data_IF_989052913256
#
_entry.id   IF_989052913256
#
_cell.length_a   1.000
_cell.length_b   1.000
_cell.length_c   1.000
_cell.angle_alpha   90.00
_cell.angle_beta   90.00
_cell.angle_gamma   90.00
#
_symmetry.space_group_name_H-M   'P 1'
#
loop_
_entity.id
_entity.type
_entity.pdbx_description
1 polymer ?
#
# COMPACT_ATOMS: atom_id res chain seq x y z
N UNK A 1 43.17 -47.75 -4.12
CA UNK A 1 43.15 -46.46 -5.32
C UNK A 1 41.89 -45.71 -4.30
N UNK A 2 42.77 -44.61 -4.25
CA UNK A 2 42.37 -43.26 -3.77
C UNK A 2 41.89 -42.35 -4.84
N UNK A 3 40.60 -41.56 -4.96
CA UNK A 3 40.17 -40.33 -5.43
C UNK A 3 39.69 -39.39 -4.54
N UNK A 4 40.62 -38.36 -4.72
CA UNK A 4 40.52 -37.12 -3.69
C UNK A 4 39.59 -36.12 -4.68
N UNK A 5 38.66 -35.72 -4.23
CA UNK A 5 38.21 -34.38 -5.03
C UNK A 5 38.78 -32.78 -4.55
N UNK A 6 39.17 -32.27 -4.86
CA UNK A 6 40.18 -31.21 -4.02
C UNK A 6 39.17 -30.08 -3.78
N UNK A 7 39.30 -29.44 -2.66
CA UNK A 7 38.76 -27.93 -2.58
C UNK A 7 39.13 -26.99 -2.73
N UNK A 8 39.26 -26.46 -3.95
CA UNK A 8 40.14 -25.25 -4.48
C UNK A 8 39.61 -24.10 -3.58
N UNK A 9 40.55 -23.82 -2.27
CA UNK A 9 40.42 -22.34 -1.93
C UNK A 9 40.58 -21.46 -2.75
N UNK A 10 39.99 -20.52 -3.39
CA UNK A 10 39.70 -19.30 -4.24
C UNK A 10 39.56 -18.01 -3.78
N UNK A 11 40.64 -17.57 -2.56
CA UNK A 11 41.07 -16.09 -2.09
C UNK A 11 41.09 -15.40 -3.51
N UNK A 12 40.01 -14.29 -3.58
CA UNK A 12 39.94 -13.00 -4.27
C UNK A 12 39.57 -11.88 -3.71
N UNK A 13 41.13 -11.41 -3.38
CA UNK A 13 41.07 -10.08 -2.82
C UNK A 13 40.41 -9.04 -4.27
N UNK A 14 40.05 -8.17 -3.73
CA UNK A 14 39.20 -6.87 -4.50
C UNK A 14 40.13 -5.73 -4.27
N UNK A 15 41.32 -5.27 -5.02
CA UNK A 15 41.83 -3.75 -4.75
C UNK A 15 41.80 -3.45 -6.11
N UNK A 16 41.26 -2.79 -6.45
CA UNK A 16 40.71 -1.31 -7.20
C UNK A 16 39.21 -1.05 -7.34
N UNK A 17 38.98 0.13 -6.69
CA UNK A 17 39.07 1.46 -7.61
C UNK A 17 39.16 2.76 -6.83
N UNK A 18 40.24 3.85 -6.72
CA UNK A 18 40.42 4.61 -6.40
C UNK A 18 40.31 5.48 -7.43
N UNK A 19 40.04 6.97 -8.04
CA UNK A 19 39.89 7.95 -8.89
C UNK A 19 38.66 8.22 -9.31
N UNK A 20 37.18 8.60 -9.19
CA UNK A 20 36.35 9.86 -9.74
C UNK A 20 36.08 10.52 -8.79
N UNK A 21 36.83 11.32 -8.58
CA UNK A 21 36.83 13.14 -8.81
C UNK A 21 35.72 13.84 -7.83
N UNK A 22 35.99 13.81 -6.73
CA UNK A 22 36.16 15.13 -6.04
C UNK A 22 36.71 16.29 -6.54
N UNK A 23 35.77 17.16 -7.50
CA UNK A 23 35.82 18.53 -8.08
C UNK A 23 34.38 19.11 -8.45
N UNK A 24 34.46 19.88 -7.73
CA UNK A 24 33.43 21.01 -7.56
C UNK A 24 34.08 21.86 -6.24
N UNK A 25 35.23 22.62 -6.10
CA UNK A 25 35.15 23.36 -5.17
C UNK A 25 34.49 24.68 -5.63
N UNK A 26 33.41 25.17 -5.33
CA UNK A 26 32.56 26.94 -5.26
C UNK A 26 32.51 27.61 -3.97
N UNK A 27 33.00 28.25 -3.73
CA UNK A 27 32.73 29.33 -2.39
C UNK A 27 30.90 30.34 -3.23
N UNK A 28 29.95 30.04 -1.88
CA UNK A 28 29.14 30.96 -2.28
C UNK A 28 28.73 31.09 -0.45
N UNK A 29 29.03 32.62 -0.68
CA UNK A 29 29.26 32.95 1.00
C UNK A 29 27.33 32.97 1.31
N UNK A 30 27.34 33.34 2.55
CA UNK A 30 26.18 33.77 3.96
C UNK A 30 25.13 34.57 3.14
N UNK A 31 24.08 34.18 3.33
CA UNK A 31 23.26 35.38 4.04
C UNK A 31 22.15 34.88 5.23
N UNK A 32 22.67 35.52 6.24
CA UNK A 32 21.66 34.86 7.44
C UNK A 32 19.83 35.57 7.10
N UNK A 33 19.18 34.49 7.89
CA UNK A 33 18.00 34.78 7.66
C UNK A 33 17.64 34.16 9.37
N UNK A 34 16.80 35.73 9.90
CA UNK A 34 16.56 35.33 11.40
C UNK A 34 15.73 34.34 12.07
N UNK A 35 15.74 34.37 13.13
CA UNK A 35 14.76 33.53 13.99
C UNK A 35 13.25 34.43 14.08
N UNK A 36 12.23 33.25 13.37
CA UNK A 36 10.63 34.04 13.83
C UNK A 36 10.09 32.57 14.48
N UNK A 37 10.23 32.51 15.37
CA UNK A 37 9.04 31.88 16.34
C UNK A 37 7.83 32.37 16.20
N UNK A 38 7.02 31.45 15.53
CA UNK A 38 5.71 31.64 15.40
C UNK A 38 5.12 30.64 15.96
N UNK A 39 4.73 30.96 17.91
CA UNK A 39 3.55 30.73 18.12
C UNK A 39 2.06 31.30 17.74
N UNK A 40 1.32 30.52 17.46
CA UNK A 40 -0.08 31.05 17.58
C UNK A 40 -0.86 30.27 16.37
N UNK A 41 -2.17 29.61 16.39
CA UNK A 41 -3.38 29.50 17.19
C UNK A 41 -4.09 28.52 16.96
N UNK A 42 -4.49 28.06 18.24
CA UNK A 42 -5.52 27.13 18.41
C UNK A 42 -6.65 27.21 17.09
N UNK A 43 -7.44 25.95 16.97
CA UNK A 43 -7.77 25.67 16.34
C UNK A 43 -9.00 24.19 16.83
N UNK A 44 -9.27 23.68 17.71
CA UNK A 44 -10.02 23.05 18.02
C UNK A 44 -10.69 22.63 19.53
N UNK A 45 -11.67 23.87 20.01
CA UNK A 45 -12.94 23.68 19.21
C UNK A 45 -13.80 22.15 20.31
N UNK A 46 -14.16 22.99 21.18
CA UNK A 46 -15.28 22.11 21.64
C UNK A 46 -14.73 22.01 23.35
N UNK A 47 -15.36 22.59 24.03
CA UNK A 47 -15.78 22.86 25.45
C UNK A 47 -16.52 21.02 25.71
N UNK A 48 -16.66 20.60 26.87
CA UNK A 48 -17.54 20.24 27.99
C UNK A 48 -17.13 18.75 29.07
N UNK A 49 -17.22 19.10 29.90
CA UNK A 49 -17.48 17.89 31.39
C UNK A 49 -16.66 16.67 31.41
N UNK A 50 -16.20 16.45 32.72
CA UNK A 50 -15.43 15.33 32.80
C UNK A 50 -16.20 13.91 32.50
N UNK A 51 -15.74 12.73 32.68
CA UNK A 51 -15.57 11.72 33.58
C UNK A 51 -14.54 10.49 33.67
N UNK A 52 -14.32 9.73 34.45
CA UNK A 52 -13.34 8.32 34.27
C UNK A 52 -13.79 7.73 33.28
N UNK A 53 -12.92 6.83 32.57
CA UNK A 53 -13.45 6.16 31.72
C UNK A 53 -12.07 5.68 30.85
N UNK A 54 -11.68 4.70 31.69
CA UNK A 54 -10.31 3.63 30.03
C UNK A 54 -11.70 3.46 29.16
N UNK A 55 -10.88 3.23 28.04
CA UNK A 55 -9.93 2.56 26.99
C UNK A 55 -9.40 3.52 25.88
N UNK A 56 -8.16 3.23 25.57
CA UNK A 56 -7.98 2.25 24.11
C UNK A 56 -6.72 2.09 23.70
N UNK A 57 -6.43 1.00 23.00
CA UNK A 57 -4.73 1.29 22.61
C UNK A 57 -5.10 2.40 21.19
N UNK A 58 -4.04 3.37 21.37
CA UNK A 58 -3.93 4.22 19.83
C UNK A 58 -2.58 3.32 19.36
N UNK A 59 -2.98 2.44 18.23
CA UNK A 59 -2.41 2.19 16.95
C UNK A 59 -2.16 3.50 16.03
N UNK A 60 -1.45 4.21 16.42
CA UNK A 60 -1.02 5.51 15.81
C UNK A 60 0.21 5.09 15.01
N UNK A 61 0.16 4.18 14.13
CA UNK A 61 2.11 4.26 13.36
C UNK A 61 1.79 4.77 12.19
N UNK A 62 1.67 6.04 11.53
CA UNK A 62 1.59 6.63 10.57
C UNK A 62 3.06 6.59 9.99
N UNK A 63 3.45 5.63 9.68
CA UNK A 63 5.14 5.82 9.22
C UNK A 63 5.29 6.29 7.97
N UNK A 64 5.54 7.92 8.33
CA UNK A 64 5.67 8.67 6.92
C UNK A 64 6.91 8.18 6.27
N UNK A 65 6.53 7.45 5.23
CA UNK A 65 7.44 7.36 3.85
C UNK A 65 7.95 8.43 3.06
N UNK A 66 9.05 8.66 2.58
CA UNK A 66 9.87 9.68 2.51
C UNK A 66 9.26 9.09 0.80
N UNK A 67 8.22 10.24 0.49
CA UNK A 67 7.84 9.99 -0.85
C UNK A 67 9.09 10.11 -2.45
N UNK A 68 8.82 9.04 -3.01
CA UNK A 68 9.36 8.52 -4.47
C UNK A 68 8.30 9.62 -4.92
N UNK A 69 9.29 10.21 -6.04
CA UNK A 69 8.36 11.89 -6.59
C UNK A 69 7.49 11.74 -7.69
N UNK A 70 7.22 10.34 -7.33
CA UNK A 70 5.79 9.90 -8.65
C UNK A 70 4.86 9.03 -8.22
N UNK A 71 4.64 8.84 -6.27
CA UNK A 71 3.84 7.75 -5.89
C UNK A 71 2.51 8.53 -5.24
N UNK A 72 1.49 7.96 -5.36
CA UNK A 72 0.13 8.75 -4.62
C UNK A 72 0.46 8.69 -2.64
N UNK A 73 -0.02 9.62 -2.75
CA UNK A 73 -0.16 10.03 -0.55
C UNK A 73 -0.82 8.45 -0.21
N UNK A 74 0.05 7.94 0.81
CA UNK A 74 -0.52 6.74 1.36
C UNK A 74 -1.78 7.15 2.24
N UNK A 75 -3.18 6.15 1.92
CA UNK A 75 -4.44 6.15 2.28
C UNK A 75 -4.30 5.67 3.42
N UNK A 76 -5.54 6.66 4.30
CA UNK A 76 -5.41 5.60 5.63
C UNK A 76 -5.90 4.54 5.78
N UNK A 77 -6.39 3.96 6.56
CA UNK A 77 -6.69 2.34 6.62
C UNK A 77 -8.71 2.46 6.31
N UNK A 78 -8.99 3.56 7.05
CA UNK A 78 -10.47 4.36 6.67
C UNK A 78 -10.93 4.80 5.28
N UNK A 79 -9.89 5.54 4.67
CA UNK A 79 -9.94 5.88 3.27
C UNK A 79 -9.89 4.93 2.32
N UNK A 80 -8.65 3.63 2.57
CA UNK A 80 -8.38 2.27 1.54
C UNK A 80 -9.75 1.59 1.80
N UNK A 81 -10.11 1.47 3.10
CA UNK A 81 -11.45 0.48 3.40
C UNK A 81 -12.67 1.31 2.56
N UNK A 82 -13.08 2.72 2.66
CA UNK A 82 -14.26 3.45 1.78
C UNK A 82 -13.84 2.92 0.06
N UNK A 83 -12.65 2.98 -0.10
CA UNK A 83 -12.53 2.57 -2.06
C UNK A 83 -12.62 1.06 -1.85
N UNK A 84 -11.84 0.21 -1.54
CA UNK A 84 -12.17 -1.14 -1.26
C UNK A 84 -13.94 -1.23 -1.28
N UNK A 85 -14.48 -1.25 -0.70
CA UNK A 85 -15.86 -1.55 -0.33
C UNK A 85 -16.44 -0.08 -1.30
N UNK A 86 -16.48 0.60 -2.25
CA UNK A 86 -16.60 1.43 -3.45
C UNK A 86 -16.39 0.53 -4.71
N UNK A 87 -15.41 -0.48 -4.99
CA UNK A 87 -14.99 -1.50 -5.54
C UNK A 87 -15.78 -2.63 -5.49
N UNK A 88 -15.73 -3.50 -4.51
CA UNK A 88 -17.14 -4.21 -4.20
C UNK A 88 -18.43 -4.54 -4.27
N UNK A 89 -19.04 -2.92 -4.56
CA UNK A 89 -20.19 -2.70 -4.47
C UNK A 89 -20.52 -2.59 -5.69
N UNK A 90 -21.89 -3.19 -6.09
CA UNK A 90 -22.65 -3.37 -7.44
C UNK A 90 -23.49 -2.51 -7.75
N UNK A 91 -23.57 -1.30 -6.92
CA UNK A 91 -23.95 -0.31 -7.44
C UNK A 91 -23.20 1.05 -8.15
N UNK A 92 -22.28 0.59 -7.71
CA UNK A 92 -20.56 1.39 -8.26
C UNK A 92 -20.52 1.37 -9.99
N UNK A 93 -20.77 2.22 -10.61
CA UNK A 93 -20.51 2.31 -11.99
C UNK A 93 -19.16 1.41 -12.29
N UNK A 94 -19.07 0.23 -13.39
CA UNK A 94 -17.95 -0.35 -13.71
C UNK A 94 -16.54 0.18 -14.03
N UNK A 95 -16.88 1.91 -15.04
CA UNK A 95 -16.03 2.70 -15.27
C UNK A 95 -15.46 3.09 -14.31
N UNK A 96 -15.66 3.35 -12.91
CA UNK A 96 -15.34 3.80 -11.86
C UNK A 96 -13.83 2.64 -10.56
N UNK A 97 -14.62 1.49 -11.60
CA UNK A 97 -13.81 0.40 -10.55
C UNK A 97 -12.18 -0.01 -11.57
N UNK A 98 -12.77 0.19 -12.77
CA UNK A 98 -11.55 -0.11 -13.73
C UNK A 98 -10.70 0.66 -13.65
N UNK A 99 -10.71 1.86 -12.23
CA UNK A 99 -9.49 3.06 -12.35
C UNK A 99 -8.65 2.07 -11.06
N UNK A 100 -8.99 1.06 -10.19
CA UNK A 100 -8.78 0.55 -8.73
C UNK A 100 -8.41 -0.79 -8.89
N UNK A 101 -8.21 -1.00 -10.41
CA UNK A 101 -7.62 -2.67 -10.23
C UNK A 101 -6.79 -2.77 -11.43
N UNK A 102 -5.81 -2.89 -11.46
CA UNK A 102 -4.45 -3.56 -12.57
C UNK A 102 -4.40 -4.11 -13.66
N UNK A 103 -4.37 -3.97 -15.00
CA UNK A 103 -4.42 -4.75 -16.03
C UNK A 103 -5.64 -4.79 -16.61
N UNK A 104 -6.69 -4.46 -15.86
CA UNK A 104 -8.35 -4.28 -16.18
C UNK A 104 -8.32 -4.14 -17.74
N UNK A 105 -7.56 -3.30 -18.43
CA UNK A 105 -7.62 -3.28 -20.04
C UNK A 105 -8.16 -4.60 -20.44
N UNK A 106 -6.83 -6.09 -20.20
CA UNK A 106 -7.15 -6.84 -20.88
C UNK A 106 -8.95 -7.39 -20.50
N UNK A 107 -9.62 -7.49 -19.46
CA UNK A 107 -10.89 -7.75 -19.23
C UNK A 107 -11.58 -6.43 -18.40
N UNK A 108 -12.60 -5.76 -19.17
CA UNK A 108 -12.97 -4.56 -18.59
C UNK A 108 -14.20 -5.22 -17.87
N UNK A 109 -14.65 -6.27 -17.87
CA UNK A 109 -16.03 -7.06 -16.72
C UNK A 109 -15.54 -7.74 -15.63
N UNK A 110 -14.26 -7.35 -15.39
CA UNK A 110 -13.42 -8.48 -13.89
C UNK A 110 -14.07 -7.38 -12.66
N UNK A 111 -13.51 -6.37 -12.50
CA UNK A 111 -14.49 -5.25 -11.23
C UNK A 111 -16.03 -5.51 -11.14
N UNK A 112 -16.45 -5.72 -12.12
CA UNK A 112 -18.38 -5.91 -11.93
C UNK A 112 -18.40 -7.64 -11.80
N UNK A 113 -17.65 -8.32 -12.60
CA UNK A 113 -17.98 -9.88 -11.84
C UNK A 113 -17.88 -9.96 -10.31
N UNK A 114 -16.69 -9.71 -9.99
CA UNK A 114 -15.71 -9.98 -8.38
C UNK A 114 -16.98 -9.01 -8.08
N UNK A 115 -17.39 -7.83 -7.89
CA UNK A 115 -18.39 -7.31 -6.99
C UNK A 115 -19.87 -7.74 -6.71
N UNK A 116 -19.61 -8.55 -7.84
CA UNK A 116 -21.08 -9.37 -7.74
C UNK A 116 -21.18 -10.64 -7.22
N UNK A 117 -20.21 -11.66 -7.40
CA UNK A 117 -19.60 -12.44 -6.31
C UNK A 117 -19.24 -12.28 -5.04
N UNK A 118 -18.53 -11.44 -5.15
CA UNK A 118 -18.38 -10.68 -3.33
C UNK A 118 -20.34 -10.69 -2.72
N UNK A 119 -20.91 -9.58 -3.39
CA UNK A 119 -22.16 -9.52 -2.96
C UNK A 119 -22.91 -11.29 -2.50
N UNK A 120 -22.67 -12.14 -3.75
CA UNK A 120 -23.25 -13.44 -3.37
C UNK A 120 -22.84 -14.28 -2.28
N UNK A 121 -21.54 -13.96 -1.86
CA UNK A 121 -21.02 -14.69 -0.54
C UNK A 121 -21.67 -13.77 0.89
N UNK A 122 -21.91 -12.86 1.00
CA UNK A 122 -22.78 -12.11 1.84
C UNK A 122 -21.20 -11.91 2.77
N UNK A 123 -20.10 -11.90 2.39
CA UNK A 123 -18.60 -11.18 3.21
C UNK A 123 -18.93 -10.20 3.78
N UNK A 124 -18.37 -10.46 4.57
CA UNK A 124 -17.64 -8.38 5.16
C UNK A 124 -16.07 -8.24 4.68
N UNK A 125 -16.05 -7.00 4.53
CA UNK A 125 -14.48 -6.77 4.50
C UNK A 125 -14.26 -5.46 5.09
N UNK A 126 -13.49 -5.21 5.98
CA UNK A 126 -12.69 -3.99 6.78
C UNK A 126 -11.05 -4.17 6.81
N UNK A 127 -11.04 -3.08 6.04
CA UNK A 127 -9.68 -2.36 6.22
C UNK A 127 -9.09 -2.21 7.68
N UNK A 128 -8.11 -2.83 8.63
CA UNK A 128 -7.65 -2.40 9.78
C UNK A 128 -6.25 -1.84 10.10
N UNK A 129 -5.22 -2.04 8.89
CA UNK A 129 -4.21 -1.45 9.08
C UNK A 129 -3.53 -1.39 7.72
N UNK A 130 -2.61 -0.52 7.08
CA UNK A 130 -1.83 0.32 5.93
C UNK A 130 -0.10 0.16 5.96
N UNK A 131 0.21 -0.51 5.08
CA UNK A 131 1.67 -0.32 5.60
C UNK A 131 2.25 -0.20 3.89
N UNK A 132 2.59 1.03 3.65
CA UNK A 132 3.27 1.72 2.52
C UNK A 132 4.78 1.27 2.30
N UNK A 133 5.19 0.41 1.18
CA UNK A 133 6.37 0.42 0.75
C UNK A 133 7.09 0.96 -0.51
N UNK A 134 7.06 2.10 -0.72
CA UNK A 134 7.27 2.73 -1.80
C UNK A 134 6.62 2.99 -3.05
N UNK A 135 6.36 2.47 -3.89
CA UNK A 135 5.20 2.31 -5.36
C UNK A 135 4.67 1.52 -4.92
N UNK A 136 4.37 0.67 -3.81
CA UNK A 136 3.53 -0.90 -3.12
C UNK A 136 3.12 -0.52 -2.22
N UNK A 137 1.65 -0.84 -1.83
CA UNK A 137 0.91 -0.64 -0.41
C UNK A 137 0.03 -2.30 -0.18
N UNK A 138 0.52 -2.43 1.41
CA UNK A 138 -0.03 -3.60 1.72
C UNK A 138 -1.17 -3.17 2.67
N UNK A 139 -2.79 -3.52 2.36
CA UNK A 139 -3.42 -3.59 3.40
C UNK A 139 -3.61 -4.81 4.08
N UNK A 140 -4.02 -4.55 5.68
CA UNK A 140 -4.14 -5.86 6.32
C UNK A 140 -6.05 -5.41 6.40
N UNK A 141 -7.20 -6.57 5.98
CA UNK A 141 -8.06 -6.91 6.07
C UNK A 141 -8.66 -7.54 6.96
N UNK A 142 -9.69 -7.31 7.49
CA UNK A 142 -10.80 -8.43 8.35
C UNK A 142 -11.71 -8.54 7.02
N UNK A 143 -12.09 -10.08 6.83
CA UNK A 143 -12.73 -11.17 6.07
C UNK A 143 -14.05 -11.99 6.73
N UNK A 144 -14.83 -11.38 7.19
CA UNK A 144 -16.04 -12.10 7.75
C UNK A 144 -17.19 -12.29 7.07
N UNK A 145 -16.87 -14.20 6.98
CA UNK A 145 -17.83 -15.21 6.04
C UNK A 145 -18.65 -15.64 7.16
N UNK A 146 -19.90 -15.97 7.17
CA UNK A 146 -20.49 -17.27 7.75
C UNK A 146 -20.05 -17.24 9.43
N UNK A 147 -20.00 -15.73 9.76
CA UNK A 147 -19.33 -15.55 11.16
C UNK A 147 -18.21 -15.97 11.47
N UNK A 148 -17.08 -16.60 10.46
CA UNK A 148 -15.88 -16.57 10.56
C UNK A 148 -14.75 -15.68 10.20
N UNK A 149 -14.10 -15.13 11.27
CA UNK A 149 -13.24 -13.87 10.91
C UNK A 149 -11.96 -14.47 10.52
N UNK A 150 -11.30 -14.03 9.11
CA UNK A 150 -10.36 -14.72 8.22
C UNK A 150 -9.36 -13.07 8.02
N UNK A 151 -8.36 -13.18 8.51
CA UNK A 151 -7.19 -11.59 7.63
C UNK A 151 -6.42 -11.86 6.59
N UNK A 152 -6.60 -11.28 5.87
CA UNK A 152 -6.03 -11.11 4.79
C UNK A 152 -5.61 -10.27 4.15
N UNK A 153 -4.26 -10.14 3.79
CA UNK A 153 -3.68 -9.23 3.22
C UNK A 153 -3.99 -8.69 1.79
N UNK A 154 -3.77 -7.58 1.47
CA UNK A 154 -4.60 -7.10 0.00
C UNK A 154 -3.24 -5.76 -0.64
N UNK A 155 -2.63 -6.15 -1.36
CA UNK A 155 -1.70 -5.94 -2.35
C UNK A 155 -1.92 -4.92 -2.87
N UNK A 156 -1.79 -3.54 -3.15
CA UNK A 156 -1.64 -2.42 -3.95
C UNK A 156 -0.72 -1.77 -4.56
N UNK A 157 -0.60 -1.20 -5.81
CA UNK A 157 0.58 -0.77 -6.32
C UNK A 157 -0.07 0.79 -6.81
N UNK A 158 0.72 1.81 -7.04
CA UNK A 158 0.68 3.48 -7.10
C UNK A 158 1.16 2.96 -8.99
N UNK A 159 0.15 3.25 -9.64
CA UNK A 159 0.13 3.32 -11.06
C UNK A 159 -1.11 4.62 -10.94
N UNK A 160 -0.71 5.62 -12.15
CA UNK A 160 -1.77 6.42 -13.17
C UNK A 160 -1.68 7.64 -11.57
N UNK A 161 -1.09 6.99 -10.54
CA UNK A 161 -1.12 8.68 -9.38
C UNK A 161 -2.23 8.26 -8.93
N UNK A 162 -2.25 6.68 -8.86
CA UNK A 162 -3.42 6.31 -7.56
C UNK A 162 -3.03 4.77 -7.24
N UNK A 163 -3.98 4.32 -6.16
CA UNK A 163 -3.55 2.89 -5.61
C UNK A 163 -4.18 2.04 -6.32
N UNK A 164 -3.74 0.99 -7.17
CA UNK A 164 -4.61 0.00 -7.91
C UNK A 164 -4.53 -1.52 -7.09
N UNK A 165 -5.36 -1.82 -6.86
CA UNK A 165 -5.46 -3.14 -6.47
C UNK A 165 -4.38 -4.12 -7.45
N UNK A 166 -3.42 -4.92 -7.03
CA UNK A 166 -2.64 -5.65 -8.12
C UNK A 166 -3.54 -6.90 -8.63
N UNK A 167 -3.44 -6.58 -9.89
CA UNK A 167 -3.89 -7.96 -10.51
C UNK A 167 -3.78 -9.22 -10.44
N UNK A 168 -2.89 -9.90 -9.59
CA UNK A 168 -2.34 -11.29 -9.52
C UNK A 168 -3.23 -11.32 -8.15
N UNK A 169 -3.16 -10.47 -7.24
CA UNK A 169 -5.07 -10.81 -6.33
C UNK A 169 -5.58 -10.39 -6.45
N UNK A 170 -6.33 -9.62 -7.33
CA UNK A 170 -7.44 -9.45 -8.00
C UNK A 170 -8.30 -11.17 -8.60
N UNK A 171 -7.04 -11.57 -9.65
CA UNK A 171 -7.11 -13.02 -10.51
C UNK A 171 -7.42 -13.93 -9.01
N UNK A 172 -6.21 -14.13 -8.36
CA UNK A 172 -6.45 -15.21 -7.16
C UNK A 172 -7.87 -15.14 -5.82
N UNK A 173 -8.13 -13.81 -5.66
CA UNK A 173 -9.75 -13.92 -5.39
C UNK A 173 -10.70 -14.37 -6.33
N UNK A 174 -11.11 -13.83 -7.72
CA UNK A 174 -11.76 -14.01 -8.76
C UNK A 174 -11.76 -16.14 -8.39
N UNK A 175 -10.90 -16.58 -8.49
CA UNK A 175 -10.51 -18.06 -8.65
C UNK A 175 -11.06 -18.54 -7.96
N UNK A 176 -10.73 -17.96 -6.06
CA UNK A 176 -11.08 -18.54 -5.22
C UNK A 176 -13.04 -18.26 -4.99
N UNK A 177 -13.42 -17.17 -5.39
CA UNK A 177 -14.83 -17.63 -5.77
C UNK A 177 -15.71 -17.97 -7.20
N UNK A 178 -14.46 -18.83 -7.51
CA UNK A 178 -15.01 -19.50 -8.83
C UNK A 178 -15.64 -18.70 -10.37
N UNK A 179 -14.72 -17.95 -10.53
CA UNK A 179 -14.77 -17.05 -11.07
C UNK A 179 -13.47 -16.94 -12.74
N UNK A 180 -13.66 -17.11 -13.60
CA UNK A 180 -12.64 -16.81 -14.17
C UNK A 180 -12.61 -15.29 -15.25
N UNK A 181 -11.43 -14.94 -15.26
CA UNK A 181 -11.52 -13.59 -16.28
C UNK A 181 -10.12 -13.79 -17.38
N UNK A 182 -10.25 -13.06 -18.99
CA UNK A 182 -9.10 -13.16 -19.55
C UNK A 182 -8.34 -11.99 -19.07
N UNK A 183 -8.12 -11.58 -18.10
CA UNK A 183 -6.50 -10.68 -17.64
C UNK A 183 -5.71 -11.66 -16.63
N UNK A 184 -6.56 -12.88 -16.24
CA UNK A 184 -6.22 -13.68 -15.51
C UNK A 184 -5.12 -15.03 -16.04
N UNK A 185 -5.13 -14.90 -17.33
CA UNK A 185 -5.07 -16.11 -17.84
C UNK A 185 -2.95 -15.45 -18.61
#
# INVERSE_FOLDING_TARGET
MCWAASVTTRTYSNAKDEQLKLRTTGRIAIAGLAVVASLGLTACGGDDSGNDAKPTKTTTSAAATTTAANTPAVPTAAELNTQLQRALDPAVPNSEKLEMVQGIEADPELPSRLAQAYKDTGATVEVTDVTAFGDTLNAKAKIVLNGQENIADVPFVAEDGKWKVQKAWACTMLTNLGQQSVACA
#
